data_IF_546677955208
#
_entry.id   IF_546677955208
#
_cell.length_a   1.000
_cell.length_b   1.000
_cell.length_c   1.000
_cell.angle_alpha   90.00
_cell.angle_beta   90.00
_cell.angle_gamma   90.00
#
_symmetry.space_group_name_H-M   'P 1'
#
loop_
_entity.id
_entity.type
_entity.pdbx_description
1 polymer ?
#
# COMPACT_ATOMS: atom_id res chain seq x y z
N UNK A 1 58.68 -33.91 33.95
CA UNK A 1 58.61 -35.14 33.50
C UNK A 1 57.31 -35.20 33.68
N UNK A 2 56.25 -35.86 32.76
CA UNK A 2 54.99 -36.76 32.66
C UNK A 2 53.38 -36.32 33.23
N UNK A 3 52.88 -36.11 32.47
CA UNK A 3 51.30 -35.80 32.84
C UNK A 3 50.59 -37.08 33.21
N UNK A 4 49.72 -37.51 33.49
CA UNK A 4 48.74 -38.24 33.62
C UNK A 4 47.44 -37.91 33.71
N UNK A 5 46.74 -38.15 32.40
CA UNK A 5 45.51 -37.78 31.79
C UNK A 5 44.51 -38.48 32.19
N UNK A 6 43.42 -37.26 32.70
CA UNK A 6 42.10 -38.66 33.37
C UNK A 6 40.91 -38.13 32.42
N UNK A 7 40.95 -38.68 31.20
CA UNK A 7 39.46 -39.09 30.62
C UNK A 7 38.29 -38.49 31.77
N UNK A 8 37.06 -37.97 30.92
CA UNK A 8 35.92 -37.80 32.27
C UNK A 8 34.89 -37.53 31.13
N UNK A 9 34.01 -38.86 31.10
CA UNK A 9 32.59 -38.66 29.98
C UNK A 9 31.89 -37.40 29.71
N UNK A 10 31.84 -37.41 28.76
CA UNK A 10 30.93 -36.65 27.63
C UNK A 10 29.11 -36.73 28.66
N UNK A 11 28.25 -36.47 28.92
CA UNK A 11 27.28 -36.61 29.17
C UNK A 11 26.37 -35.73 28.29
N UNK A 12 26.20 -35.70 27.41
CA UNK A 12 24.60 -34.97 26.79
C UNK A 12 24.06 -33.91 27.44
N UNK A 13 24.30 -32.95 27.59
CA UNK A 13 23.54 -31.69 28.27
C UNK A 13 22.59 -31.43 26.59
N UNK A 14 21.37 -31.55 27.09
CA UNK A 14 20.23 -31.21 26.03
C UNK A 14 20.24 -29.58 26.11
N UNK A 15 20.62 -28.96 24.99
CA UNK A 15 20.50 -27.48 25.12
C UNK A 15 18.71 -27.32 25.21
N UNK A 16 18.52 -26.74 26.45
CA UNK A 16 16.77 -25.58 26.36
C UNK A 16 17.14 -25.43 24.78
N UNK A 17 16.33 -25.49 23.69
CA UNK A 17 15.76 -24.32 23.14
C UNK A 17 15.43 -23.33 23.63
N UNK A 18 15.74 -22.26 23.68
CA UNK A 18 15.35 -20.59 24.01
C UNK A 18 14.09 -20.64 23.22
N UNK A 19 13.07 -20.13 23.89
CA UNK A 19 11.34 -19.86 23.13
C UNK A 19 12.34 -18.41 22.80
N UNK A 20 12.63 -18.04 21.26
CA UNK A 20 12.64 -16.58 20.77
C UNK A 20 11.79 -15.79 21.37
N UNK A 21 11.65 -14.62 21.57
CA UNK A 21 10.88 -13.65 21.88
C UNK A 21 10.38 -12.89 20.50
N UNK A 22 10.15 -12.98 19.71
CA UNK A 22 10.08 -12.56 18.33
C UNK A 22 8.48 -12.49 17.81
N UNK A 23 7.50 -13.05 18.75
CA UNK A 23 6.20 -13.46 18.05
C UNK A 23 5.24 -12.16 17.80
N UNK A 24 5.34 -11.25 18.62
CA UNK A 24 4.49 -10.23 18.42
C UNK A 24 4.04 -9.22 17.33
N UNK A 25 5.15 -9.27 16.57
CA UNK A 25 4.93 -8.51 15.13
C UNK A 25 4.18 -9.85 13.86
N UNK A 26 3.52 -10.51 14.16
CA UNK A 26 3.66 -11.54 13.27
C UNK A 26 1.68 -11.06 13.31
N UNK A 27 1.10 -10.38 14.43
CA UNK A 27 -0.39 -10.40 14.72
C UNK A 27 -0.84 -9.63 13.71
N UNK A 28 -0.29 -8.58 13.14
CA UNK A 28 -0.99 -7.69 12.00
C UNK A 28 -1.27 -8.65 10.64
N UNK A 29 -0.90 -9.87 10.77
CA UNK A 29 -0.86 -10.47 9.16
C UNK A 29 -2.21 -11.72 9.17
N UNK A 30 -3.30 -11.85 8.16
CA UNK A 30 -3.62 -12.87 7.92
C UNK A 30 -3.17 -13.92 7.93
N UNK A 31 -3.57 -15.10 8.53
CA UNK A 31 -2.92 -16.52 8.53
C UNK A 31 -2.38 -16.45 6.99
N UNK A 32 -3.56 -16.64 5.81
CA UNK A 32 -3.25 -16.66 4.59
C UNK A 32 -1.89 -16.25 3.72
N UNK A 33 -1.18 -14.68 4.58
CA UNK A 33 -0.20 -14.41 4.42
C UNK A 33 1.05 -14.33 5.03
N UNK A 34 1.04 -15.31 5.52
CA UNK A 34 1.97 -16.07 6.22
C UNK A 34 2.50 -17.49 5.48
N UNK A 35 1.21 -17.40 4.47
CA UNK A 35 1.47 -18.89 3.35
C UNK A 35 2.60 -18.63 2.31
N UNK A 36 3.73 -18.65 2.50
CA UNK A 36 4.55 -19.13 0.86
C UNK A 36 4.08 -19.84 0.10
N UNK A 37 4.36 -19.62 -1.02
CA UNK A 37 3.90 -20.45 -1.82
C UNK A 37 4.55 -21.90 -2.19
N UNK A 38 4.04 -23.04 -1.31
CA UNK A 38 4.53 -24.18 -0.81
C UNK A 38 5.47 -24.77 -2.39
N UNK A 39 6.44 -25.13 -2.49
CA UNK A 39 6.68 -25.50 -3.43
C UNK A 39 7.07 -27.32 -3.09
N UNK A 40 5.76 -27.88 -3.16
CA UNK A 40 5.77 -29.30 -2.88
C UNK A 40 5.70 -29.86 -4.33
N UNK A 41 6.72 -31.04 -4.32
CA UNK A 41 7.05 -31.52 -5.44
C UNK A 41 7.93 -31.24 -6.16
N UNK A 42 8.76 -30.45 -5.96
CA UNK A 42 9.58 -29.98 -7.15
C UNK A 42 10.97 -30.66 -6.29
N UNK A 43 11.55 -31.54 -7.95
CA UNK A 43 12.51 -32.11 -7.99
C UNK A 43 14.01 -31.64 -7.78
N UNK A 44 14.60 -31.71 -6.71
CA UNK A 44 15.96 -31.30 -6.87
C UNK A 44 17.24 -32.15 -7.41
N UNK A 45 17.68 -31.52 -8.90
CA UNK A 45 18.60 -32.56 -8.88
C UNK A 45 20.00 -33.21 -7.95
N UNK A 46 20.83 -33.96 -8.50
CA UNK A 46 22.17 -34.12 -8.00
C UNK A 46 23.12 -32.95 -7.42
N UNK A 47 22.64 -31.55 -8.04
CA UNK A 47 23.36 -30.65 -7.85
C UNK A 47 22.49 -29.45 -6.90
N UNK A 48 21.41 -29.77 -6.37
CA UNK A 48 20.47 -28.55 -5.87
C UNK A 48 19.83 -28.20 -6.53
N UNK A 49 19.82 -28.09 -8.03
CA UNK A 49 18.75 -26.87 -8.68
C UNK A 49 17.39 -27.87 -9.06
N UNK A 50 16.52 -26.67 -8.65
CA UNK A 50 15.27 -27.12 -8.94
C UNK A 50 14.82 -27.35 -10.12
N UNK A 51 14.04 -28.27 -10.34
CA UNK A 51 13.51 -28.88 -11.80
C UNK A 51 11.92 -28.52 -11.90
N UNK A 52 11.98 -27.37 -12.54
CA UNK A 52 10.27 -27.26 -13.04
C UNK A 52 9.92 -27.31 -14.18
N UNK A 53 10.27 -28.40 -15.08
CA UNK A 53 10.19 -28.53 -16.66
C UNK A 53 8.58 -28.91 -16.10
N UNK A 54 8.77 -30.14 -15.71
CA UNK A 54 7.02 -30.70 -15.27
C UNK A 54 6.16 -30.30 -14.84
N UNK A 55 5.88 -29.38 -14.34
CA UNK A 55 4.80 -28.12 -13.51
C UNK A 55 4.79 -27.03 -14.81
N UNK A 56 5.89 -26.13 -15.43
CA UNK A 56 6.14 -25.69 -15.77
C UNK A 56 6.02 -25.90 -17.61
N UNK A 57 4.67 -25.98 -18.65
CA UNK A 57 4.86 -26.71 -19.78
C UNK A 57 5.29 -25.35 -21.10
N UNK A 58 6.24 -25.63 -22.01
CA UNK A 58 6.14 -24.35 -22.40
C UNK A 58 5.50 -24.30 -23.40
N UNK A 59 4.87 -22.64 -23.70
CA UNK A 59 3.96 -22.60 -24.77
C UNK A 59 4.42 -22.41 -25.96
N UNK A 60 3.43 -23.00 -27.63
CA UNK A 60 3.84 -22.86 -28.73
C UNK A 60 4.89 -21.40 -29.14
N UNK A 61 3.81 -20.13 -28.27
CA UNK A 61 4.58 -18.73 -28.79
C UNK A 61 5.25 -17.97 -27.31
N UNK A 62 6.21 -19.08 -26.99
CA UNK A 62 7.02 -18.56 -25.94
C UNK A 62 8.26 -17.58 -26.59
N UNK A 63 8.23 -17.22 -27.50
CA UNK A 63 9.43 -16.39 -28.39
C UNK A 63 8.44 -14.76 -27.93
N UNK A 64 7.25 -14.28 -28.02
CA UNK A 64 6.75 -13.47 -27.75
C UNK A 64 6.01 -12.72 -26.66
N UNK A 65 6.66 -13.80 -25.78
CA UNK A 65 5.50 -13.67 -24.26
C UNK A 65 7.12 -13.58 -23.44
N UNK A 66 6.97 -12.15 -22.46
CA UNK A 66 8.00 -11.51 -21.85
C UNK A 66 8.69 -12.65 -20.13
N UNK A 67 7.38 -13.22 -19.94
CA UNK A 67 7.27 -14.10 -18.26
C UNK A 67 8.15 -15.18 -18.55
N UNK A 68 8.69 -15.40 -17.04
CA UNK A 68 8.94 -17.30 -16.58
C UNK A 68 8.32 -16.56 -15.31
N UNK A 69 7.32 -17.77 -14.58
CA UNK A 69 6.30 -17.67 -13.36
C UNK A 69 6.74 -18.92 -12.77
N UNK A 70 7.65 -18.75 -11.97
CA UNK A 70 8.30 -19.96 -11.28
C UNK A 70 7.49 -20.52 -10.25
N UNK A 71 6.79 -21.59 -9.54
CA UNK A 71 6.06 -22.16 -8.38
C UNK A 71 5.90 -21.88 -7.39
N UNK A 72 7.61 -21.42 -6.98
CA UNK A 72 8.04 -21.02 -5.61
C UNK A 72 7.33 -18.85 -5.29
N UNK A 73 6.15 -18.71 -6.60
CA UNK A 73 6.44 -17.41 -6.85
C UNK A 73 7.30 -16.15 -7.24
N UNK A 74 8.37 -16.65 -7.50
CA UNK A 74 9.55 -15.89 -8.63
C UNK A 74 8.86 -15.64 -9.72
N UNK A 75 9.27 -14.64 -10.39
CA UNK A 75 8.44 -13.72 -11.52
C UNK A 75 9.87 -13.40 -12.28
N UNK A 76 10.48 -13.60 -13.51
CA UNK A 76 11.59 -12.83 -14.38
C UNK A 76 10.89 -12.71 -15.60
N UNK A 77 10.88 -11.43 -15.72
CA UNK A 77 10.53 -10.31 -16.58
C UNK A 77 12.05 -10.04 -17.38
N UNK A 78 11.66 -10.91 -19.11
CA UNK A 78 12.68 -10.06 -20.29
C UNK A 78 12.69 -8.34 -20.22
N UNK A 79 14.01 -7.74 -20.01
CA UNK A 79 13.68 -6.42 -20.73
C UNK A 79 13.79 -5.73 -21.89
N UNK A 80 14.16 -6.93 -22.70
CA UNK A 80 14.22 -7.00 -24.14
C UNK A 80 13.29 -6.91 -25.05
N UNK A 81 11.98 -6.98 -24.53
CA UNK A 81 10.95 -7.72 -25.38
C UNK A 81 10.03 -6.62 -25.70
N UNK A 82 9.75 -6.34 -26.62
CA UNK A 82 8.79 -5.40 -27.35
C UNK A 82 7.43 -4.87 -25.99
N UNK A 83 7.45 -5.61 -25.14
CA UNK A 83 5.92 -6.04 -24.14
C UNK A 83 6.55 -5.48 -22.75
N UNK A 84 7.88 -5.03 -22.91
CA UNK A 84 8.60 -4.82 -21.81
C UNK A 84 7.39 -3.71 -20.48
N UNK A 85 7.43 -2.38 -21.40
CA UNK A 85 6.99 -1.60 -20.60
C UNK A 85 5.25 -2.45 -19.86
N UNK A 86 4.26 -3.46 -20.90
CA UNK A 86 2.88 -3.45 -20.13
C UNK A 86 3.04 -4.05 -18.83
N UNK A 87 4.03 -5.34 -19.45
CA UNK A 87 4.77 -6.30 -18.27
C UNK A 87 5.20 -5.90 -16.93
N UNK A 88 6.03 -5.01 -17.27
CA UNK A 88 6.47 -4.31 -15.76
C UNK A 88 5.66 -3.57 -15.72
N UNK A 89 4.67 -3.07 -16.18
CA UNK A 89 3.54 -1.92 -15.41
C UNK A 89 2.69 -2.51 -14.66
N UNK A 90 2.44 -3.94 -15.49
CA UNK A 90 1.30 -4.78 -14.69
C UNK A 90 2.41 -5.38 -13.30
N UNK A 91 3.97 -5.78 -13.33
CA UNK A 91 4.33 -6.11 -12.14
C UNK A 91 4.54 -5.37 -11.11
N UNK A 92 4.79 -3.86 -11.31
CA UNK A 92 4.97 -2.89 -10.48
C UNK A 92 3.38 -3.07 -9.65
N UNK A 93 2.22 -3.63 -9.92
CA UNK A 93 1.26 -3.43 -9.75
C UNK A 93 0.83 -5.24 -8.43
N UNK A 94 1.29 -6.09 -8.83
CA UNK A 94 0.85 -7.13 -8.70
C UNK A 94 2.38 -7.77 -7.42
N UNK A 95 3.48 -7.72 -7.77
CA UNK A 95 4.45 -7.92 -7.54
C UNK A 95 5.46 -7.41 -6.74
N UNK A 96 6.24 -7.96 -5.54
CA UNK A 96 7.38 -7.04 -5.49
C UNK A 96 8.98 -7.26 -6.22
N UNK A 97 9.78 -6.21 -6.38
CA UNK A 97 10.53 -6.18 -7.20
C UNK A 97 11.72 -7.22 -6.07
N UNK A 98 12.82 -7.94 -6.54
CA UNK A 98 13.50 -8.73 -6.04
C UNK A 98 14.75 -7.71 -6.71
N UNK A 99 15.17 -8.12 -7.92
CA UNK A 99 15.93 -7.37 -8.35
C UNK A 99 15.97 -6.67 -9.99
N UNK A 100 16.90 -6.01 -10.62
CA UNK A 100 16.04 -5.20 -11.73
C UNK A 100 17.73 -5.06 -12.37
N UNK A 101 18.43 -6.35 -13.22
CA UNK A 101 19.88 -5.94 -14.14
C UNK A 101 19.40 -5.72 -15.55
N UNK A 102 20.18 -5.27 -16.15
CA UNK A 102 20.13 -4.89 -17.51
C UNK A 102 18.91 -5.99 -18.33
N UNK A 103 19.39 -7.03 -18.64
CA UNK A 103 18.38 -8.14 -18.97
C UNK A 103 17.03 -8.78 -18.81
N UNK A 104 17.26 -8.91 -17.55
CA UNK A 104 16.34 -9.83 -16.69
C UNK A 104 16.45 -9.30 -15.67
N UNK A 105 14.71 -8.99 -14.68
CA UNK A 105 14.34 -8.27 -13.71
C UNK A 105 13.77 -9.68 -13.06
N UNK A 106 13.71 -9.58 -11.63
CA UNK A 106 13.52 -10.62 -10.96
C UNK A 106 12.65 -9.71 -9.83
N UNK A 107 11.24 -10.44 -9.77
CA UNK A 107 10.11 -10.34 -8.56
C UNK A 107 9.32 -10.93 -8.10
N UNK A 108 9.12 -10.79 -7.08
CA UNK A 108 8.27 -11.83 -6.26
C UNK A 108 7.08 -11.56 -5.89
N UNK A 109 6.13 -12.40 -6.09
CA UNK A 109 4.90 -12.61 -5.47
C UNK A 109 5.00 -12.80 -3.85
N UNK A 110 4.47 -12.17 -3.42
CA UNK A 110 3.67 -12.01 -1.97
C UNK A 110 2.43 -11.97 -1.73
N UNK A 111 1.89 -12.27 -0.11
CA UNK A 111 0.24 -12.07 0.26
C UNK A 111 0.03 -10.48 0.06
N UNK A 112 1.29 -9.78 0.48
CA UNK A 112 1.22 -8.20 0.83
C UNK A 112 0.98 -7.64 -0.72
N UNK A 113 1.79 -7.89 -1.95
CA UNK A 113 1.80 -7.36 -3.04
C UNK A 113 0.57 -7.69 -3.69
N UNK A 114 -0.17 -9.09 -3.65
CA UNK A 114 -1.39 -9.13 -3.68
C UNK A 114 -2.59 -8.45 -3.24
N UNK A 115 -2.65 -7.97 -2.07
CA UNK A 115 -3.25 -7.14 -1.07
C UNK A 115 -3.36 -5.84 -2.15
N UNK A 116 -1.92 -5.03 -2.15
CA UNK A 116 -1.88 -4.01 -2.32
C UNK A 116 -2.36 -3.63 -4.05
N UNK A 117 -2.24 -4.95 -4.56
CA UNK A 117 -3.17 -5.20 -6.00
C UNK A 117 -4.58 -4.81 -6.16
N UNK A 118 -5.09 -6.17 -5.48
CA UNK A 118 -6.88 -5.67 -5.22
C UNK A 118 -7.24 -4.62 -4.61
N UNK A 119 -6.49 -3.90 -3.68
CA UNK A 119 -6.90 -2.69 -3.51
C UNK A 119 -6.74 -1.51 -4.69
N UNK A 120 -5.91 -1.53 -5.24
CA UNK A 120 -5.99 -0.80 -5.99
C UNK A 120 -6.92 -0.83 -7.46
N UNK A 121 -7.80 -2.26 -6.96
CA UNK A 121 -9.08 -2.57 -7.93
C UNK A 121 -9.02 -3.49 -8.78
N UNK A 122 -7.85 -4.26 -9.22
CA UNK A 122 -7.61 -5.56 -9.84
C UNK A 122 -7.90 -6.46 -9.57
N UNK A 123 -9.39 -6.89 -10.64
CA UNK A 123 -10.00 -8.44 -10.15
C UNK A 123 -9.23 -9.38 -9.87
N UNK A 124 -9.54 -10.88 -9.39
CA UNK A 124 -8.59 -11.69 -9.02
C UNK A 124 -8.16 -12.26 -10.52
N UNK A 125 -9.09 -12.65 -11.37
CA UNK A 125 -10.03 -12.86 -12.86
C UNK A 125 -8.71 -12.33 -13.60
N UNK A 126 -8.73 -11.18 -13.45
CA UNK A 126 -7.36 -10.13 -15.11
C UNK A 126 -6.22 -10.60 -14.07
N UNK A 127 -5.72 -11.00 -12.94
CA UNK A 127 -4.60 -11.27 -12.54
C UNK A 127 -3.90 -12.38 -13.19
N UNK A 128 -4.88 -13.08 -13.22
CA UNK A 128 -4.64 -14.78 -13.54
C UNK A 128 -4.62 -14.69 -15.57
N UNK A 129 -5.08 -13.68 -15.85
CA UNK A 129 -5.69 -13.65 -17.39
C UNK A 129 -4.46 -13.31 -17.43
N UNK A 130 -4.01 -12.34 -17.38
CA UNK A 130 -2.65 -11.23 -17.71
C UNK A 130 -1.47 -12.20 -17.23
N UNK A 131 -1.30 -13.10 -16.27
CA UNK A 131 0.04 -13.77 -16.22
C UNK A 131 -0.41 -15.23 -17.10
N UNK A 132 -1.15 -15.37 -17.53
CA UNK A 132 -1.39 -16.33 -18.79
C UNK A 132 -1.43 -15.97 -19.62
N UNK A 133 -1.42 -14.50 -20.23
CA UNK A 133 -1.31 -13.56 -21.28
C UNK A 133 0.02 -13.22 -21.51
N UNK A 134 0.63 -12.88 -20.43
CA UNK A 134 2.27 -12.24 -20.45
C UNK A 134 3.11 -13.80 -20.59
N UNK A 135 2.58 -14.82 -19.66
CA UNK A 135 4.04 -15.99 -19.81
C UNK A 135 4.85 -17.05 -20.50
N UNK A 136 5.71 -17.23 -21.04
CA UNK A 136 6.00 -18.19 -21.62
C UNK A 136 5.89 -19.79 -21.49
N UNK A 137 5.24 -19.98 -20.12
CA UNK A 137 5.00 -21.26 -19.81
C UNK A 137 3.81 -21.02 -19.04
N UNK A 138 3.23 -22.23 -19.34
CA UNK A 138 2.12 -22.52 -18.08
C UNK A 138 1.93 -21.74 -17.01
N UNK A 139 1.04 -21.43 -16.19
CA UNK A 139 1.39 -20.69 -14.92
C UNK A 139 0.65 -22.00 -14.14
N UNK A 140 1.63 -22.29 -13.23
CA UNK A 140 1.81 -23.58 -11.81
C UNK A 140 0.31 -23.19 -11.55
N UNK A 141 0.05 -24.29 -10.96
CA UNK A 141 -1.99 -24.68 -10.60
C UNK A 141 -1.89 -23.73 -8.75
N UNK A 142 -0.52 -24.07 -8.47
CA UNK A 142 -0.41 -23.49 -7.10
C UNK A 142 -0.31 -21.61 -7.05
N UNK A 143 0.43 -21.24 -8.29
CA UNK A 143 0.13 -19.97 -8.22
C UNK A 143 -1.26 -19.54 -8.30
N UNK A 144 -2.01 -19.86 -9.01
CA UNK A 144 -3.13 -19.81 -8.75
C UNK A 144 -3.99 -19.82 -8.21
N UNK A 145 -4.00 -20.89 -6.93
CA UNK A 145 -5.02 -21.54 -6.12
C UNK A 145 -4.00 -19.87 -4.64
N UNK A 146 -2.94 -19.48 -4.94
CA UNK A 146 -2.26 -18.45 -4.10
C UNK A 146 -3.23 -17.36 -3.88
N UNK A 147 -2.67 -16.87 -5.94
CA UNK A 147 -3.60 -15.88 -6.18
C UNK A 147 -5.48 -15.53 -5.86
N UNK A 148 -5.85 -16.93 -5.75
CA UNK A 148 -7.16 -16.86 -5.53
C UNK A 148 -7.20 -16.85 -3.92
N UNK A 149 -6.07 -17.77 -3.23
CA UNK A 149 -6.77 -17.53 -1.53
C UNK A 149 -6.75 -15.92 -0.94
N UNK A 150 -5.35 -15.34 -2.03
CA UNK A 150 -4.63 -14.02 -1.15
C UNK A 150 -5.85 -12.89 -2.06
N UNK A 151 -6.88 -13.32 -3.16
CA UNK A 151 -7.41 -12.05 -3.38
C UNK A 151 -8.77 -12.21 -3.29
N UNK A 152 -9.31 -13.36 -3.02
CA UNK A 152 -11.43 -13.44 -2.81
C UNK A 152 -11.44 -12.70 -1.56
N UNK A 153 -10.76 -12.80 -0.37
CA UNK A 153 -11.07 -12.29 0.72
C UNK A 153 -10.31 -10.80 0.91
N UNK A 154 -9.82 -10.42 0.07
CA UNK A 154 -8.88 -9.08 0.48
C UNK A 154 -9.85 -7.80 -0.40
N UNK A 155 -9.65 -6.50 0.08
CA UNK A 155 -9.89 -5.20 -0.78
C UNK A 155 -11.76 -4.97 -0.85
N UNK A 156 -11.96 -6.49 -0.19
CA UNK A 156 -13.66 -6.49 -0.03
C UNK A 156 -13.94 -5.36 1.44
N UNK A 157 -13.65 -5.55 2.07
CA UNK A 157 -14.02 -3.97 2.86
C UNK A 157 -12.92 -3.09 3.32
N UNK A 158 -13.44 -2.20 3.24
CA UNK A 158 -12.93 -0.73 3.73
C UNK A 158 -13.58 0.20 5.10
N UNK A 159 -12.30 0.57 5.77
CA UNK A 159 -12.41 1.14 6.65
C UNK A 159 -12.44 2.62 6.32
N UNK A 160 -13.98 3.28 6.00
CA UNK A 160 -13.79 4.49 5.53
C UNK A 160 -14.48 5.87 6.90
N UNK A 161 -13.19 6.59 6.76
CA UNK A 161 -13.47 7.85 7.79
C UNK A 161 -14.17 8.91 7.04
N UNK A 162 -14.87 9.17 7.46
CA UNK A 162 -16.34 10.09 6.96
C UNK A 162 -16.93 10.70 8.12
N UNK A 163 -16.77 12.52 7.80
CA UNK A 163 -16.92 13.58 8.53
C UNK A 163 -16.75 13.05 10.39
N UNK A 164 -15.53 12.58 10.63
CA UNK A 164 -14.71 11.87 11.72
C UNK A 164 -15.57 10.65 12.39
N UNK A 165 -16.11 9.89 12.06
CA UNK A 165 -16.80 8.88 12.24
C UNK A 165 -16.56 7.90 11.14
N UNK A 166 -16.37 6.74 11.84
CA UNK A 166 -15.75 5.11 10.68
C UNK A 166 -16.58 4.92 10.45
N UNK A 167 -16.98 4.07 9.19
CA UNK A 167 -17.27 3.55 8.57
C UNK A 167 -16.90 2.58 7.79
N UNK A 168 -17.40 0.91 8.22
CA UNK A 168 -17.07 -0.05 7.52
C UNK A 168 -17.87 -0.23 6.54
N UNK A 169 -17.34 -0.39 4.89
CA UNK A 169 -18.09 0.08 3.91
C UNK A 169 -17.34 -1.05 3.27
N UNK A 170 -18.38 -1.65 2.25
CA UNK A 170 -17.98 -3.02 1.44
C UNK A 170 -19.19 -2.90 0.02
N UNK A 171 -18.58 -3.22 -0.97
CA UNK A 171 -19.73 -3.18 -2.42
C UNK A 171 -20.28 -4.71 -2.02
N UNK A 172 -20.06 -5.68 -1.58
CA UNK A 172 -20.29 -7.56 -1.25
C UNK A 172 -21.26 -7.19 0.18
N UNK A 173 -22.56 -6.92 -0.23
CA UNK A 173 -23.26 -7.02 0.79
C UNK A 173 -23.25 -8.54 2.03
N UNK A 174 -22.67 -9.73 0.92
CA UNK A 174 -22.98 -10.90 1.68
C UNK A 174 -21.43 -11.07 3.14
N UNK A 175 -20.03 -10.14 2.33
CA UNK A 175 -19.56 -10.04 3.34
C UNK A 175 -19.44 -9.06 5.01
N UNK A 176 -20.32 -8.45 4.75
CA UNK A 176 -20.72 -7.63 5.71
C UNK A 176 -21.91 -8.15 7.04
N UNK A 177 -22.57 -8.76 6.31
CA UNK A 177 -23.78 -9.60 6.55
C UNK A 177 -22.89 -11.11 7.30
N UNK A 178 -21.70 -11.48 6.68
CA UNK A 178 -20.71 -12.50 7.26
C UNK A 178 -19.92 -11.88 8.66
N UNK A 179 -19.37 -10.92 8.71
CA UNK A 179 -18.78 -10.21 9.62
C UNK A 179 -19.71 -9.68 10.67
N UNK A 180 -21.22 -9.26 10.39
CA UNK A 180 -21.63 -8.91 11.30
C UNK A 180 -22.79 -10.32 12.36
N UNK A 181 -22.37 -11.33 11.56
CA UNK A 181 -22.34 -12.83 12.60
C UNK A 181 -21.22 -12.75 13.76
N UNK A 182 -20.52 -12.40 13.82
CA UNK A 182 -19.48 -12.38 14.58
C UNK A 182 -19.73 -11.44 16.16
N UNK A 183 -19.70 -11.68 16.70
CA UNK A 183 -19.78 -10.55 18.57
C UNK A 183 -19.27 -9.89 18.69
N UNK A 184 -17.73 -10.02 18.08
CA UNK A 184 -16.69 -8.83 18.59
C UNK A 184 -17.12 -8.30 17.90
N UNK A 185 -17.30 -7.90 16.52
CA UNK A 185 -17.44 -7.02 15.51
C UNK A 185 -19.15 -6.13 15.60
N UNK A 186 -20.11 -7.24 16.10
CA UNK A 186 -21.41 -6.36 16.49
C UNK A 186 -21.20 -5.69 17.88
N UNK A 187 -20.45 -6.01 18.78
CA UNK A 187 -19.82 -5.49 19.54
C UNK A 187 -19.19 -3.80 19.62
N UNK A 188 -18.24 -3.80 18.65
CA UNK A 188 -18.18 -2.66 18.04
C UNK A 188 -18.81 -1.41 17.33
N UNK A 189 -20.02 -2.14 16.83
CA UNK A 189 -20.88 -1.26 16.28
C UNK A 189 -21.06 0.03 17.30
N UNK A 190 -21.67 1.25 16.60
CA UNK A 190 -21.86 2.35 17.36
C UNK A 190 -23.75 1.58 17.66
N UNK A 191 -24.30 2.11 18.58
CA UNK A 191 -25.87 1.93 18.99
C UNK A 191 -26.20 3.53 19.12
N UNK A 192 -27.59 3.24 18.79
CA UNK A 192 -28.17 4.69 18.74
C UNK A 192 -28.80 5.13 20.34
N UNK A 193 -28.86 6.32 20.78
CA UNK A 193 -28.66 6.55 22.14
C UNK A 193 -30.17 6.19 22.78
N UNK A 194 -31.28 5.03 22.00
CA UNK A 194 -31.87 4.60 22.61
C UNK A 194 -31.69 2.74 22.81
N UNK A 195 -30.02 2.20 22.71
CA UNK A 195 -29.75 1.13 22.93
C UNK A 195 -29.89 -0.02 21.95
N UNK A 196 -30.55 0.70 20.47
CA UNK A 196 -30.46 0.42 19.14
C UNK A 196 -29.61 0.10 18.23
N UNK A 197 -29.25 -0.99 17.40
CA UNK A 197 -28.25 -0.92 16.77
C UNK A 197 -28.74 0.29 15.34
N UNK A 198 -27.79 1.05 15.47
CA UNK A 198 -27.41 2.04 14.31
C UNK A 198 -27.86 1.09 12.91
N UNK A 199 -28.81 1.74 11.79
CA UNK A 199 -29.48 1.67 10.57
C UNK A 199 -27.97 0.63 10.16
N UNK A 200 -28.42 -0.50 9.17
CA UNK A 200 -27.56 -0.92 8.18
C UNK A 200 -27.75 0.30 6.64
N UNK A 201 -27.11 1.41 6.58
CA UNK A 201 -27.24 2.36 5.19
C UNK A 201 -26.37 2.05 3.90
N UNK A 202 -27.37 1.91 3.24
CA UNK A 202 -27.26 1.27 1.57
C UNK A 202 -27.10 2.61 0.73
N UNK A 203 -25.90 3.01 0.02
CA UNK A 203 -25.76 4.22 -0.35
C UNK A 203 -25.17 3.38 -2.21
N UNK A 204 -25.56 4.28 -3.15
CA UNK A 204 -24.82 4.35 -4.72
C UNK A 204 -23.55 4.81 -4.70
N UNK A 205 -22.72 4.40 -5.02
CA UNK A 205 -21.11 5.21 -4.98
C UNK A 205 -21.02 5.39 -6.40
N UNK A 206 -20.79 7.00 -6.48
CA UNK A 206 -20.03 7.25 -7.96
C UNK A 206 -18.98 7.95 -7.77
N UNK A 207 -18.29 6.95 -8.85
CA UNK A 207 -16.76 7.13 -8.76
C UNK A 207 -15.81 8.12 -9.36
N UNK A 208 -15.81 9.48 -8.60
CA UNK A 208 -15.49 10.28 -9.54
C UNK A 208 -14.00 10.45 -9.55
N UNK A 209 -13.24 10.72 -10.52
CA UNK A 209 -11.95 11.01 -10.97
C UNK A 209 -11.17 11.52 -9.83
N UNK A 210 -9.98 11.66 -9.47
CA UNK A 210 -9.60 12.93 -8.42
C UNK A 210 -8.74 13.95 -9.04
N UNK A 211 -8.51 13.71 -10.54
CA UNK A 211 -7.47 14.26 -10.82
C UNK A 211 -8.25 15.48 -11.65
N UNK A 212 -8.68 16.45 -11.18
CA UNK A 212 -9.38 17.58 -12.25
C UNK A 212 -8.42 18.15 -13.35
N UNK A 213 -8.44 17.58 -14.55
CA UNK A 213 -8.11 18.36 -15.75
C UNK A 213 -8.16 19.79 -16.18
N UNK A 214 -7.70 20.51 -15.49
CA UNK A 214 -7.92 22.14 -16.18
C UNK A 214 -7.44 22.29 -17.56
N UNK A 215 -7.62 21.71 -18.59
CA UNK A 215 -7.14 22.44 -19.84
C UNK A 215 -8.50 21.92 -21.03
N UNK A 216 -8.54 23.33 -21.01
CA UNK A 216 -9.68 23.55 -22.25
C UNK A 216 -9.63 22.74 -23.65
N UNK A 217 -10.87 22.61 -24.10
CA UNK A 217 -11.12 22.29 -25.28
C UNK A 217 -10.39 22.42 -26.38
N UNK A 218 -9.85 21.96 -27.41
CA UNK A 218 -9.11 22.40 -28.56
C UNK A 218 -9.02 21.21 -29.53
N UNK A 219 -9.52 21.29 -30.62
CA UNK A 219 -9.68 20.25 -31.44
C UNK A 219 -8.33 19.47 -31.98
N UNK A 220 -8.59 18.17 -32.22
CA UNK A 220 -7.50 17.13 -32.39
C UNK A 220 -6.77 17.32 -33.90
N UNK A 221 -5.83 17.93 -33.98
CA UNK A 221 -5.19 17.76 -35.14
C UNK A 221 -4.11 16.41 -34.72
N UNK A 222 -3.66 15.18 -34.54
CA UNK A 222 -3.57 13.92 -35.09
C UNK A 222 -3.24 13.17 -36.53
N UNK A 223 -2.62 13.76 -37.30
CA UNK A 223 -1.93 13.25 -38.76
C UNK A 223 -0.39 13.70 -38.68
N UNK A 224 0.28 12.91 -39.34
CA UNK A 224 1.51 12.48 -39.60
C UNK A 224 2.72 12.45 -39.27
N UNK A 225 3.81 11.11 -39.08
CA UNK A 225 5.14 10.80 -38.27
C UNK A 225 5.01 10.06 -37.43
N UNK A 226 5.12 8.83 -37.31
CA UNK A 226 5.93 7.99 -37.78
C UNK A 226 5.46 6.65 -37.92
N UNK A 227 5.43 6.22 -39.29
CA UNK A 227 5.36 4.39 -39.82
C UNK A 227 6.36 3.86 -40.12
N UNK A 228 7.30 3.55 -39.29
CA UNK A 228 8.29 2.81 -39.20
C UNK A 228 8.74 2.09 -37.50
N UNK A 229 7.89 0.95 -37.21
CA UNK A 229 8.06 -0.18 -36.37
C UNK A 229 7.02 -0.74 -35.64
N UNK A 230 6.53 -1.51 -36.15
CA UNK A 230 5.52 -2.33 -35.24
C UNK A 230 5.99 -3.55 -34.53
N UNK A 231 6.39 -3.61 -33.34
CA UNK A 231 6.42 -4.22 -32.61
C UNK A 231 5.50 -5.57 -32.66
N UNK A 232 5.98 -7.08 -33.04
CA UNK A 232 5.01 -8.42 -33.57
C UNK A 232 4.37 -8.24 -31.80
N UNK A 233 3.26 -7.50 -31.55
CA UNK A 233 3.05 -7.44 -30.42
C UNK A 233 0.90 -8.28 -30.76
N UNK A 234 0.93 -9.40 -29.97
CA UNK A 234 -0.58 -9.76 -30.83
C UNK A 234 -1.56 -8.58 -30.28
N UNK A 235 -2.49 -8.45 -31.26
CA UNK A 235 -3.61 -7.10 -31.47
C UNK A 235 -4.46 -7.54 -30.65
N UNK A 236 -4.93 -8.56 -29.36
CA UNK A 236 -5.33 -8.71 -28.72
C UNK A 236 -5.01 -8.66 -26.78
N UNK A 237 -3.62 -8.60 -26.93
CA UNK A 237 -3.35 -7.70 -25.73
C UNK A 237 -3.32 -6.58 -25.81
N UNK A 238 -3.22 -5.75 -26.76
CA UNK A 238 -3.08 -4.38 -27.01
C UNK A 238 -4.55 -3.41 -26.95
N UNK A 239 -5.75 -4.68 -27.55
CA UNK A 239 -6.92 -4.24 -27.27
C UNK A 239 -7.59 -4.69 -25.67
N UNK A 240 -6.95 -5.64 -25.02
CA UNK A 240 -7.20 -5.75 -23.75
C UNK A 240 -6.68 -4.89 -22.92
N UNK A 241 -5.38 -3.88 -23.42
CA UNK A 241 -4.99 -2.98 -22.16
C UNK A 241 -5.99 -2.12 -22.62
N UNK A 242 -5.97 -1.72 -24.05
CA UNK A 242 -7.30 -0.38 -23.97
C UNK A 242 -8.88 -1.16 -23.28
N UNK A 243 -9.07 -2.00 -23.63
CA UNK A 243 -10.22 -2.34 -22.84
C UNK A 243 -10.21 -1.87 -21.19
N UNK A 244 -9.04 -2.08 -20.37
CA UNK A 244 -8.57 -2.19 -18.96
C UNK A 244 -8.75 -0.53 -18.56
N UNK A 245 -8.22 0.27 -19.82
CA UNK A 245 -7.89 2.01 -19.12
C UNK A 245 -9.25 1.72 -19.76
N UNK A 246 -10.23 1.41 -20.24
CA UNK A 246 -11.84 2.05 -20.62
C UNK A 246 -12.65 1.72 -19.35
N UNK A 247 -12.26 0.85 -19.05
CA UNK A 247 -12.83 -0.14 -17.80
C UNK A 247 -13.26 0.69 -15.96
N UNK A 248 -11.73 0.85 -16.08
CA UNK A 248 -11.09 1.73 -14.99
C UNK A 248 -11.54 3.39 -15.45
N UNK A 249 -12.13 3.48 -16.50
CA UNK A 249 -12.75 4.61 -16.86
C UNK A 249 -14.58 5.05 -16.65
N UNK A 250 -15.14 3.69 -17.07
CA UNK A 250 -16.81 3.23 -17.21
C UNK A 250 -17.02 3.52 -15.36
N UNK A 251 -18.11 4.37 -15.62
CA UNK A 251 -18.45 4.44 -13.86
C UNK A 251 -20.00 3.33 -13.84
N UNK A 252 -19.10 2.21 -13.28
CA UNK A 252 -20.25 1.24 -12.56
C UNK A 252 -20.51 1.52 -11.48
N UNK A 253 -21.99 2.03 -11.30
CA UNK A 253 -22.86 2.04 -10.08
C UNK A 253 -22.72 0.96 -9.36
N UNK A 254 -21.91 1.37 -8.19
CA UNK A 254 -21.90 0.16 -7.18
C UNK A 254 -22.48 0.46 -5.83
N UNK A 255 -23.84 -0.31 -5.41
CA UNK A 255 -24.40 -0.28 -4.58
C UNK A 255 -23.03 -1.16 -2.87
N UNK A 256 -22.93 0.18 -2.58
CA UNK A 256 -22.39 0.16 -1.28
C UNK A 256 -23.30 -0.05 0.18
N UNK A 257 -22.57 -0.73 0.98
CA UNK A 257 -23.13 -1.08 2.32
C UNK A 257 -22.41 -0.83 3.63
N UNK A 258 -22.90 -0.02 4.77
CA UNK A 258 -21.97 0.65 5.58
C UNK A 258 -22.60 0.60 6.91
N UNK A 259 -21.89 -0.04 7.95
CA UNK A 259 -22.11 0.45 9.18
C UNK A 259 -21.10 1.47 9.87
N UNK A 260 -21.74 2.05 10.89
CA UNK A 260 -20.59 2.96 12.15
C UNK A 260 -19.59 1.94 12.80
N UNK A 261 -19.20 2.64 13.16
CA UNK A 261 -17.58 1.83 14.18
C UNK A 261 -17.89 2.92 15.51
N UNK A 262 -17.52 2.44 16.71
CA UNK A 262 -17.12 2.89 17.86
C UNK A 262 -15.21 3.53 17.47
N UNK A 263 -15.11 4.88 17.47
CA UNK A 263 -13.42 4.60 17.48
C UNK A 263 -12.38 4.12 18.32
N UNK A 264 -12.98 3.98 19.93
CA UNK A 264 -12.22 2.72 21.06
C UNK A 264 -12.03 1.81 20.54
N UNK A 265 -12.92 1.31 19.67
CA UNK A 265 -12.68 -0.33 19.11
C UNK A 265 -12.04 -0.33 17.73
N UNK A 266 -11.59 0.38 17.14
CA UNK A 266 -10.91 0.26 15.91
C UNK A 266 -9.89 -0.64 16.00
N UNK A 267 -9.01 -0.80 16.90
CA UNK A 267 -8.06 -1.59 16.84
C UNK A 267 -8.51 -3.17 17.14
N UNK A 268 -9.52 -3.35 18.33
CA UNK A 268 -10.07 -4.66 18.15
C UNK A 268 -10.73 -5.27 16.90
N UNK A 269 -11.33 -4.08 16.09
CA UNK A 269 -12.08 -4.47 15.16
C UNK A 269 -10.79 -4.72 13.31
N UNK A 270 -9.80 -3.95 13.85
CA UNK A 270 -8.96 -4.58 12.56
C UNK A 270 -8.34 -6.07 13.35
N UNK A 271 -7.75 -5.75 14.45
CA UNK A 271 -7.38 -7.53 14.90
C UNK A 271 -8.24 -8.60 14.46
N UNK A 272 -9.65 -8.17 14.60
CA UNK A 272 -10.65 -9.75 14.21
C UNK A 272 -11.42 -9.59 12.81
N UNK A 273 -10.96 -8.37 12.41
CA UNK A 273 -11.14 -8.91 10.77
C UNK A 273 -10.05 -9.23 10.01
N UNK A 274 -8.72 -9.32 10.73
CA UNK A 274 -7.60 -10.09 10.14
C UNK A 274 -7.36 -11.32 10.54
N UNK A 275 -8.15 -11.67 11.60
CA UNK A 275 -8.05 -13.36 12.39
C UNK A 275 -9.64 -14.10 11.37
N UNK A 276 -10.28 -12.87 10.74
CA UNK A 276 -11.32 -13.84 9.95
C UNK A 276 -10.98 -13.43 8.23
N UNK A 277 -9.60 -13.10 8.32
CA UNK A 277 -9.06 -13.13 6.65
C UNK A 277 -9.49 -12.00 6.17
N UNK A 278 -10.59 -11.08 6.49
CA UNK A 278 -11.18 -9.82 5.64
C UNK A 278 -10.26 -8.70 6.44
N UNK A 279 -9.06 -8.32 6.26
CA UNK A 279 -8.52 -6.85 6.48
C UNK A 279 -8.81 -5.72 5.43
N UNK A 280 -8.95 -4.69 6.83
CA UNK A 280 -9.42 -3.42 6.72
C UNK A 280 -8.69 -2.45 5.87
N UNK A 281 -9.37 -1.83 4.62
CA UNK A 281 -8.24 -0.85 4.07
C UNK A 281 -9.09 0.55 4.73
N UNK A 282 -7.73 0.88 4.93
CA UNK A 282 -8.03 2.57 5.63
C UNK A 282 -8.24 3.70 4.27
N UNK A 283 -9.39 4.04 3.97
CA UNK A 283 -9.64 5.03 3.39
C UNK A 283 -10.45 6.64 4.38
N UNK A 284 -9.69 7.35 3.33
CA UNK A 284 -9.63 9.01 4.05
C UNK A 284 -10.60 9.80 2.98
N UNK A 285 -12.12 10.10 3.34
CA UNK A 285 -12.67 10.67 2.19
C UNK A 285 -12.90 12.33 2.79
N UNK A 286 -11.24 12.86 2.50
CA UNK A 286 -10.70 14.42 2.73
C UNK A 286 -11.76 15.04 1.89
N UNK A 287 -12.43 15.19 0.77
CA UNK A 287 -13.32 16.06 0.14
C UNK A 287 -14.61 16.22 1.02
N UNK A 288 -14.89 15.24 1.51
CA UNK A 288 -16.34 15.54 1.90
C UNK A 288 -16.53 15.49 3.46
N UNK A 289 -15.40 15.56 3.94
CA UNK A 289 -14.79 15.88 5.62
C UNK A 289 -14.95 17.81 5.80
N UNK A 290 -16.24 17.84 6.15
CA UNK A 290 -16.28 19.66 6.10
C UNK A 290 -16.11 19.70 7.68
N UNK A 291 -15.54 19.13 8.58
CA UNK A 291 -15.43 18.86 9.96
C UNK A 291 -14.29 19.83 9.84
N UNK A 292 -13.31 19.04 9.50
CA UNK A 292 -11.45 19.21 9.66
C UNK A 292 -11.87 20.62 8.63
N UNK A 293 -11.07 22.09 8.65
CA UNK A 293 -10.87 22.67 7.92
C UNK A 293 -10.13 22.58 7.01
N UNK A 294 -10.05 23.06 5.59
CA UNK A 294 -9.39 23.22 4.78
C UNK A 294 -8.28 24.32 4.74
N UNK A 295 -6.93 24.11 4.32
CA UNK A 295 -5.57 25.00 4.53
C UNK A 295 -6.09 25.02 3.19
N UNK A 296 -5.57 26.84 3.17
CA UNK A 296 -4.91 27.04 1.80
C UNK A 296 -3.70 27.08 1.43
N UNK A 297 -3.40 25.48 0.62
CA UNK A 297 -2.08 24.63 0.22
C UNK A 297 -2.10 24.75 -1.34
N UNK A 298 -1.48 25.27 -1.87
CA UNK A 298 -1.60 24.61 -3.10
C UNK A 298 -0.07 23.76 -3.84
N UNK A 299 0.13 23.66 -4.89
CA UNK A 299 1.58 23.36 -5.35
C UNK A 299 1.74 24.22 -6.22
N UNK A 300 3.15 24.98 -6.64
CA UNK A 300 3.68 25.73 -7.23
C UNK A 300 3.13 25.60 -8.45
N UNK A 301 3.27 25.95 -9.69
CA UNK A 301 2.86 26.13 -10.86
C UNK A 301 4.78 25.43 -11.56
N UNK A 302 5.73 25.92 -10.79
CA UNK A 302 6.98 25.89 -11.04
C UNK A 302 7.55 24.10 -10.57
N UNK A 303 6.10 23.53 -9.61
CA UNK A 303 6.28 22.08 -10.11
C UNK A 303 5.92 20.99 -10.49
N UNK A 304 6.80 20.40 -11.77
CA UNK A 304 6.96 19.72 -12.31
C UNK A 304 6.80 18.33 -12.15
N UNK A 305 6.10 17.44 -11.87
CA UNK A 305 6.38 15.91 -11.12
C UNK A 305 6.81 15.12 -12.05
N UNK A 306 7.49 14.38 -12.05
CA UNK A 306 8.03 13.19 -12.82
C UNK A 306 7.05 12.25 -13.19
N UNK A 307 7.16 11.46 -14.55
CA UNK A 307 5.85 10.51 -14.68
C UNK A 307 5.60 8.92 -13.55
N UNK A 308 6.72 8.80 -12.87
CA UNK A 308 6.83 7.93 -11.96
C UNK A 308 6.16 8.79 -10.77
N UNK A 309 6.45 9.45 -10.13
CA UNK A 309 6.27 10.08 -9.29
C UNK A 309 4.36 10.51 -9.20
N UNK A 310 3.90 10.95 -10.30
CA UNK A 310 2.50 10.93 -10.73
C UNK A 310 2.21 9.37 -10.85
N UNK A 311 2.06 8.15 -11.27
CA UNK A 311 1.98 6.85 -10.93
C UNK A 311 2.13 6.68 -9.48
N UNK A 312 2.79 7.32 -8.61
CA UNK A 312 2.59 7.12 -7.07
C UNK A 312 1.43 7.70 -6.47
N UNK A 313 1.01 8.60 -7.14
CA UNK A 313 0.21 9.51 -6.34
C UNK A 313 -1.43 9.24 -7.01
N UNK A 314 -1.54 8.48 -8.15
CA UNK A 314 -2.67 7.91 -8.23
C UNK A 314 -2.98 6.72 -8.03
N UNK A 315 -1.70 5.67 -7.62
CA UNK A 315 -2.14 4.75 -6.87
C UNK A 315 -2.41 5.09 -5.32
N UNK A 316 -2.20 6.15 -5.02
CA UNK A 316 -2.47 6.90 -3.41
C UNK A 316 -4.38 7.70 -3.29
N UNK A 317 -4.45 8.22 -4.66
CA UNK A 317 -5.69 8.79 -4.60
C UNK A 317 -6.48 8.18 -5.64
N UNK A 318 -7.22 7.53 -5.24
CA UNK A 318 -8.52 6.91 -6.34
C UNK A 318 -10.16 7.45 -5.40
N UNK A 319 -10.89 7.09 -6.46
CA UNK A 319 -12.05 7.71 -6.31
C UNK A 319 -12.45 8.53 -5.61
N UNK A 320 -11.76 9.80 -5.43
CA UNK A 320 -12.02 10.78 -4.95
C UNK A 320 -12.11 10.52 -2.88
N UNK A 321 -11.02 9.92 -2.60
CA UNK A 321 -10.70 8.92 -1.18
C UNK A 321 -9.03 9.05 -1.66
N UNK A 322 -8.24 9.39 -0.25
CA UNK A 322 -7.34 9.29 0.21
C UNK A 322 -7.15 7.73 0.71
N UNK A 323 -6.16 7.04 0.21
CA UNK A 323 -5.64 5.51 0.80
C UNK A 323 -4.82 5.98 1.77
N UNK A 324 -4.49 5.07 3.11
CA UNK A 324 -3.34 4.76 3.77
C UNK A 324 -2.21 3.75 3.14
N UNK A 325 -1.28 3.99 3.12
CA UNK A 325 -0.35 3.30 1.68
C UNK A 325 1.42 3.56 2.29
N UNK A 326 2.35 2.82 1.54
CA UNK A 326 3.73 2.99 1.43
C UNK A 326 4.43 3.38 -0.10
N UNK A 327 4.57 4.40 0.38
CA UNK A 327 5.39 4.62 -1.56
C UNK A 327 6.92 4.46 -1.53
N UNK A 328 7.33 3.68 -1.98
CA UNK A 328 9.00 3.11 -2.16
C UNK A 328 9.69 4.37 -3.14
N UNK A 329 10.30 4.71 -2.86
CA UNK A 329 11.22 5.83 -4.20
C UNK A 329 12.65 5.65 -3.48
N UNK A 330 13.56 5.58 -4.68
CA UNK A 330 14.91 5.61 -4.32
C UNK A 330 15.45 7.32 -3.74
N UNK A 331 16.42 6.86 -2.99
CA UNK A 331 17.36 8.60 -2.79
C UNK A 331 17.73 8.85 -3.76
N UNK A 332 17.25 10.42 -3.39
CA UNK A 332 17.08 11.56 -4.62
C UNK A 332 15.90 11.02 -5.91
N UNK A 333 14.75 10.21 -5.69
CA UNK A 333 13.63 10.30 -6.73
C UNK A 333 12.87 11.74 -6.46
N UNK A 334 13.22 12.10 -5.36
CA UNK A 334 12.31 13.36 -5.21
C UNK A 334 11.00 13.03 -4.52
N UNK A 335 11.69 11.83 -3.24
CA UNK A 335 10.67 11.82 -1.94
C UNK A 335 9.68 12.91 -1.23
N UNK A 336 10.25 13.67 -0.95
CA UNK A 336 9.65 15.24 -0.34
C UNK A 336 8.76 15.81 -1.38
N UNK A 337 8.74 15.75 -2.57
CA UNK A 337 7.92 16.39 -3.64
C UNK A 337 6.54 15.88 -3.65
N UNK A 338 6.88 14.43 -3.80
CA UNK A 338 5.26 13.12 -3.39
C UNK A 338 4.41 13.79 -2.06
N UNK A 339 5.13 13.99 -1.45
CA UNK A 339 4.63 14.40 -0.24
C UNK A 339 3.96 15.63 0.30
N UNK A 340 4.75 16.37 -0.21
CA UNK A 340 4.29 18.14 -0.33
C UNK A 340 3.12 18.17 -1.35
N UNK A 341 3.13 17.05 -2.32
CA UNK A 341 2.03 17.03 -3.69
C UNK A 341 0.70 16.35 -2.82
N UNK A 342 1.36 15.55 -2.19
CA UNK A 342 0.40 14.49 -1.21
C UNK A 342 -0.63 15.47 -0.08
N UNK A 343 0.07 16.89 0.56
CA UNK A 343 -0.79 17.16 1.35
C UNK A 343 -1.46 18.65 0.22
N UNK A 344 -0.62 18.93 -0.60
CA UNK A 344 -1.98 19.93 -1.41
C UNK A 344 -3.22 19.70 -2.00
N UNK A 345 -3.46 17.76 -2.24
CA UNK A 345 -4.07 17.38 -2.85
C UNK A 345 -4.91 17.24 -1.87
N UNK A 346 -4.75 16.56 -0.32
CA UNK A 346 -5.24 16.26 0.67
C UNK A 346 -6.26 18.08 1.15
N UNK A 347 -5.32 19.11 1.15
CA UNK A 347 -5.36 20.01 1.80
C UNK A 347 -6.16 20.15 3.48
N UNK A 348 -5.79 19.35 3.78
CA UNK A 348 -5.85 19.15 5.51
C UNK A 348 -4.93 19.10 6.17
N UNK A 349 -4.69 19.42 7.81
CA UNK A 349 -3.94 18.92 8.44
C UNK A 349 -2.77 18.05 8.26
N UNK A 350 -1.27 19.02 8.41
CA UNK A 350 -0.23 17.49 8.54
C UNK A 350 0.51 17.47 9.05
N UNK A 351 0.56 16.47 9.60
CA UNK A 351 2.43 15.99 10.38
C UNK A 351 3.11 14.68 9.52
N UNK A 352 4.35 15.82 9.52
CA UNK A 352 5.75 14.86 8.55
C UNK A 352 6.79 14.63 9.97
N UNK A 353 6.78 13.12 9.81
CA UNK A 353 7.86 12.35 10.94
C UNK A 353 9.03 12.54 9.95
N UNK A 354 10.26 13.03 10.68
CA UNK A 354 11.53 12.43 10.16
C UNK A 354 12.47 11.95 11.12
N UNK A 355 13.76 11.01 11.00
CA UNK A 355 14.05 10.54 11.70
C UNK A 355 15.22 11.44 12.27
N UNK A 356 15.60 12.85 11.84
CA UNK A 356 16.86 13.95 12.27
C UNK A 356 16.28 14.82 12.52
N UNK A 357 16.34 16.15 13.44
CA UNK A 357 16.57 17.36 12.77
C UNK A 357 17.09 18.24 11.55
N UNK A 358 17.88 17.59 10.86
CA UNK A 358 18.29 18.05 9.64
C UNK A 358 17.29 17.59 8.64
N UNK A 359 16.47 16.40 9.33
CA UNK A 359 15.21 16.12 8.12
C UNK A 359 14.33 16.88 8.57
N UNK A 360 14.01 17.58 9.50
CA UNK A 360 12.73 18.36 9.54
C UNK A 360 12.99 19.41 8.95
N UNK A 361 14.37 20.53 8.61
CA UNK A 361 14.44 21.46 7.92
C UNK A 361 14.35 20.96 6.69
N UNK A 362 14.66 19.95 6.30
CA UNK A 362 14.55 19.74 4.71
C UNK A 362 13.51 19.53 4.47
N UNK A 363 12.45 19.08 5.01
CA UNK A 363 11.15 18.98 5.06
C UNK A 363 10.60 20.85 4.92
N UNK A 364 10.82 21.09 5.95
CA UNK A 364 10.62 22.79 5.98
C UNK A 364 11.04 23.14 4.73
N UNK A 365 12.10 23.01 4.36
CA UNK A 365 12.55 24.02 3.18
C UNK A 365 11.54 23.53 2.05
N UNK A 366 11.65 22.28 1.47
CA UNK A 366 10.64 21.47 0.62
C UNK A 366 9.30 21.99 0.57
N UNK A 367 8.45 22.39 1.62
CA UNK A 367 7.02 23.02 1.44
C UNK A 367 7.26 24.69 1.31
N UNK A 368 8.56 24.88 1.78
CA UNK A 368 8.47 26.56 1.57
C UNK A 368 8.64 26.45 -0.41
N UNK A 369 9.45 25.66 -0.90
CA UNK A 369 10.15 25.97 -2.20
C UNK A 369 8.67 25.22 -2.79
N UNK A 370 7.92 24.16 -2.79
CA UNK A 370 7.21 23.85 -3.88
C UNK A 370 5.98 23.94 -3.72
N UNK A 371 5.27 24.84 -2.56
CA UNK A 371 3.77 24.68 -2.24
C UNK A 371 4.20 26.41 -2.16
N UNK A 372 2.63 26.77 -1.73
CA UNK A 372 2.08 28.44 -1.52
C UNK A 372 2.22 28.51 -0.48
N UNK A 373 2.09 27.08 0.84
CA UNK A 373 2.08 27.54 2.18
C UNK A 373 2.74 28.82 2.91
N UNK A 374 2.56 29.85 3.77
CA UNK A 374 3.28 30.87 4.33
C UNK A 374 4.31 30.18 5.77
N UNK A 375 5.21 30.36 5.93
CA UNK A 375 6.32 30.08 6.84
C UNK A 375 5.71 29.92 8.61
N UNK A 376 4.95 30.93 8.29
CA UNK A 376 3.97 31.31 9.38
C UNK A 376 3.89 30.07 10.31
N UNK A 377 2.56 29.28 9.32
CA UNK A 377 1.82 28.20 8.98
C UNK A 377 2.77 26.97 9.46
N UNK A 378 4.00 26.59 9.05
CA UNK A 378 4.75 25.30 9.10
C UNK A 378 5.36 25.72 11.02
N UNK A 379 4.85 24.78 11.47
CA UNK A 379 6.12 24.09 13.08
C UNK A 379 6.63 23.13 13.25
N UNK A 380 7.87 23.45 13.52
CA UNK A 380 9.02 22.52 13.61
C UNK A 380 8.77 22.17 15.68
N UNK A 381 8.93 20.84 15.26
CA UNK A 381 9.03 20.92 16.76
C UNK A 381 9.91 19.33 16.90
N UNK A 382 11.58 19.65 17.47
CA UNK A 382 12.94 19.53 17.71
C UNK A 382 13.30 19.17 19.04
N UNK A 383 14.10 18.98 19.32
CA UNK A 383 14.77 19.38 20.98
C UNK A 383 14.58 20.59 20.97
N UNK A 384 15.85 21.05 19.89
CA UNK A 384 16.26 22.20 19.55
C UNK A 384 15.15 23.55 19.35
N UNK A 385 14.23 23.44 18.28
CA UNK A 385 13.14 24.03 17.82
C UNK A 385 11.81 23.77 18.24
N UNK A 386 11.58 24.56 18.97
CA UNK A 386 9.96 24.70 19.49
C UNK A 386 9.32 25.73 18.82
N UNK A 387 8.73 25.67 17.95
CA UNK A 387 8.17 26.75 17.41
C UNK A 387 6.63 26.85 18.06
N UNK A 388 6.15 27.74 18.36
CA UNK A 388 4.39 27.92 18.62
C UNK A 388 3.89 27.32 17.96
N UNK A 389 2.72 26.30 18.64
CA UNK A 389 1.84 25.94 17.98
C UNK A 389 0.56 26.83 17.51
N UNK A 390 0.39 28.25 17.53
CA UNK A 390 -0.79 28.83 17.33
C UNK A 390 -0.98 29.02 15.78
N UNK A 391 -2.04 28.59 15.05
CA UNK A 391 -2.38 28.52 14.14
C UNK A 391 -1.47 27.64 12.75
N UNK A 392 -0.94 26.76 13.36
CA UNK A 392 -0.20 25.58 13.01
C UNK A 392 -0.89 24.77 12.08
N UNK A 393 -0.68 24.64 10.33
CA UNK A 393 -1.19 23.61 9.33
C UNK A 393 -0.71 22.41 9.06
N UNK A 394 0.42 22.61 9.28
CA UNK A 394 1.97 21.68 8.95
C UNK A 394 2.84 21.54 10.07
N UNK A 395 2.33 20.46 10.59
CA UNK A 395 3.43 20.34 11.76
C UNK A 395 4.90 19.40 11.66
N UNK A 396 5.77 19.55 11.46
CA UNK A 396 7.11 18.48 11.48
C UNK A 396 7.70 18.40 12.41
N UNK A 397 7.60 16.71 12.84
CA UNK A 397 8.67 16.46 13.87
C UNK A 397 9.56 15.38 13.40
N UNK A 398 10.32 14.81 14.68
CA UNK A 398 11.07 13.28 14.70
C UNK A 398 10.42 12.62 15.66
N UNK A 399 10.42 11.19 15.19
CA UNK A 399 10.20 9.93 15.73
C UNK A 399 10.35 10.50 17.18
N UNK A 400 11.71 10.69 17.35
CA UNK A 400 12.39 10.26 19.00
C UNK A 400 11.78 11.23 19.74
N UNK A 401 11.14 12.06 19.13
CA UNK A 401 10.47 13.33 19.79
C UNK A 401 9.03 12.93 20.35
N UNK A 402 8.07 12.28 19.41
CA UNK A 402 6.96 11.76 19.79
C UNK A 402 7.17 10.38 20.41
N UNK A 403 8.14 9.27 20.51
CA UNK A 403 8.32 8.12 20.94
C UNK A 403 8.55 8.15 22.47
N UNK A 404 9.29 9.03 23.17
CA UNK A 404 10.08 9.42 24.10
C UNK A 404 9.00 9.56 25.42
N UNK A 405 8.77 8.47 26.14
CA UNK A 405 7.95 8.23 27.34
C UNK A 405 8.63 8.82 28.71
N UNK A 406 10.03 8.97 28.62
CA UNK A 406 10.45 9.69 29.70
C UNK A 406 10.58 11.60 29.88
N UNK A 407 10.26 11.73 31.15
CA UNK A 407 9.88 13.09 31.72
C UNK A 407 10.46 14.71 30.62
N UNK A 408 9.40 15.30 29.96
CA UNK A 408 10.17 15.92 29.33
C UNK A 408 10.22 17.40 29.68
N UNK A 409 10.24 18.57 29.31
CA UNK A 409 10.32 19.64 29.44
C UNK A 409 9.04 20.06 29.27
N UNK A 410 8.04 21.11 30.22
CA UNK A 410 6.97 21.69 30.34
C UNK A 410 6.89 22.09 29.15
N UNK A 411 7.32 22.80 28.35
CA UNK A 411 7.12 22.84 26.91
C UNK A 411 6.81 22.24 26.32
N UNK A 412 7.67 21.32 26.08
CA UNK A 412 7.78 20.00 24.96
C UNK A 412 6.32 18.82 25.48
N UNK A 413 5.97 18.87 26.51
CA UNK A 413 4.48 18.50 27.35
C UNK A 413 3.59 18.88 26.55
N UNK A 414 3.42 20.17 27.01
CA UNK A 414 2.04 21.17 26.49
C UNK A 414 2.14 20.94 24.68
N UNK A 415 2.86 20.60 23.82
CA UNK A 415 3.10 20.30 22.33
C UNK A 415 2.75 19.26 22.24
N UNK A 416 2.92 18.33 22.81
CA UNK A 416 3.07 16.72 22.79
C UNK A 416 1.56 16.88 23.29
N UNK A 417 0.48 17.50 24.22
CA UNK A 417 -0.96 17.70 24.11
C UNK A 417 -1.70 18.00 23.31
N UNK A 418 -0.73 19.22 22.64
CA UNK A 418 -1.40 19.87 21.36
C UNK A 418 -1.59 18.74 20.10
N UNK A 419 -0.35 18.11 19.91
CA UNK A 419 -0.33 17.33 19.13
C UNK A 419 -1.06 16.00 18.94
N UNK A 420 -1.78 15.82 20.50
CA UNK A 420 -2.52 14.80 20.71
C UNK A 420 -3.49 15.03 20.97
N UNK A 421 -4.21 16.54 20.57
CA UNK A 421 -5.78 16.59 20.82
C UNK A 421 -5.97 17.31 19.24
N UNK A 422 -5.00 17.40 18.38
CA UNK A 422 -5.28 17.31 17.10
C UNK A 422 -5.96 16.43 15.93
N UNK A 423 -6.50 16.24 15.34
CA UNK A 423 -6.80 15.60 14.24
C UNK A 423 -5.96 15.65 13.19
N UNK A 424 -5.44 15.16 12.03
CA UNK A 424 -4.47 14.95 11.57
C UNK A 424 -5.13 14.03 10.20
N UNK A 425 -5.35 15.09 8.96
CA UNK A 425 -5.76 14.71 7.68
C UNK A 425 -4.48 13.84 6.66
N UNK A 426 -3.60 13.99 6.90
CA UNK A 426 -2.42 13.42 6.65
C UNK A 426 -1.21 13.24 7.91
N UNK A 427 -0.96 12.19 7.58
CA UNK A 427 0.73 11.51 7.83
C UNK A 427 1.81 11.42 7.40
N UNK A 428 2.73 11.69 7.25
CA UNK A 428 3.53 11.57 6.21
C UNK A 428 4.95 10.75 7.28
N UNK A 429 5.18 9.57 6.90
CA UNK A 429 6.12 9.01 8.17
C UNK A 429 7.59 9.11 7.09
N UNK A 430 8.71 9.54 7.23
CA UNK A 430 9.85 9.53 6.11
C UNK A 430 10.45 8.22 6.71
N UNK A 431 11.49 7.82 5.73
CA UNK A 431 11.80 6.80 5.99
C UNK A 431 11.75 5.42 7.05
N UNK A 432 10.42 5.08 6.96
CA UNK A 432 9.25 4.22 7.50
C UNK A 432 10.40 2.59 8.30
N UNK A 433 11.18 2.32 7.79
CA UNK A 433 12.32 1.05 7.82
C UNK A 433 13.53 1.13 8.99
N UNK A 434 13.45 2.83 9.53
CA UNK A 434 13.68 3.39 10.66
C UNK A 434 13.16 3.21 11.81
N UNK A 435 11.60 3.13 11.77
CA UNK A 435 10.78 3.21 12.58
C UNK A 435 11.41 1.75 14.01
N UNK A 436 11.57 1.94 14.41
CA UNK A 436 11.63 0.74 15.59
C UNK A 436 9.64 0.40 16.13
N UNK A 437 10.05 -1.23 15.65
CA UNK A 437 9.38 -1.96 16.24
C UNK A 437 8.85 -2.00 17.76
N UNK A 438 8.95 -1.55 18.29
CA UNK A 438 8.61 -1.23 19.94
C UNK A 438 7.72 -0.23 20.37
#
# INVERSE_FOLDING_TARGET
>A
EKKKAKKRHYEDDEEDEDEAPGKESQEALPSAAGKQVEDSGTKVDEYGAKDYRLQMPLKVDHASRPLWVAPDGHIFLEAFSPLYKYAQDFLVAIAEPVCRPTHIHEYKLTAYSLYAAVSVGLQTSDIIEYLQKLSKTGVPDGIIQFIKLCTVSYGKVKLVLKHNRYFVESTHSQVIQQLLQDVIIRGCRLKNAEGEETEIIVETLTSKSAIAKSSESGPSTSQAADAQTKPDVPADLFEFYEQMDKDEEEEEEKLAVYFEVRQDMIEELQKRCINLEYPLLAEYDFRNDSLNPDINIDLKPTAVLRPYQEKSLRKMFGNGRARSGVIVLPCGAGKSLVGVTAVCTVRKRCLVLGNSAVSVEQWKAQFKMWSTIDDSQICRFTSDAKDKPIGCSIAISTYSMLGHTTKRSFEAERVMEWLKSQEWGLMILDEVHTIPGK
#
